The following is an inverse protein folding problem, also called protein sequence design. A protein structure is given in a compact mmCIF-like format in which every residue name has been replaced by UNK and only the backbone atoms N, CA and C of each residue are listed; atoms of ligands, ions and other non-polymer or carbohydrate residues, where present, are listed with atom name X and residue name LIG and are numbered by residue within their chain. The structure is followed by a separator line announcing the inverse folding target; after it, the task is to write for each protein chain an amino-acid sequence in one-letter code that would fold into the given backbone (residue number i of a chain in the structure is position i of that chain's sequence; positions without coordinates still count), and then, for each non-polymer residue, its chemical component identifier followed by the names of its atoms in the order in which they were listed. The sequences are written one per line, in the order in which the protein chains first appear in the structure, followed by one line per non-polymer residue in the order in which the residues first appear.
data_IF_043997854205
#
_entry.id   IF_043997854205
#
_cell.length_a   1.000
_cell.length_b   1.000
_cell.length_c   1.000
_cell.angle_alpha   90.00
_cell.angle_beta   90.00
_cell.angle_gamma   90.00
#
_symmetry.space_group_name_H-M   'P 1'
#
loop_
_entity.id
_entity.type
_entity.pdbx_description
1 polymer ?
#
# COMPACT_ATOMS: atom_id res chain seq x y z
N UNK A 1 -13.79 17.00 -26.45
CA UNK A 1 -13.37 15.30 -25.81
C UNK A 1 -13.04 15.53 -24.43
N UNK A 2 -13.51 14.77 -23.48
CA UNK A 2 -13.32 14.67 -22.15
C UNK A 2 -11.72 15.51 -21.62
N UNK A 3 -11.34 16.53 -21.01
CA UNK A 3 -10.31 16.95 -20.88
C UNK A 3 -9.31 16.53 -19.72
N UNK A 4 -8.10 16.05 -20.04
CA UNK A 4 -7.45 15.73 -18.72
C UNK A 4 -7.67 16.73 -17.76
N UNK A 5 -8.03 16.77 -16.01
CA UNK A 5 -7.88 18.07 -15.59
C UNK A 5 -6.69 18.42 -15.10
N UNK A 6 -6.44 19.78 -14.50
CA UNK A 6 -5.12 20.26 -14.35
C UNK A 6 -3.98 19.22 -13.40
N UNK A 7 -2.75 19.74 -14.06
CA UNK A 7 -1.55 19.05 -13.02
C UNK A 7 -1.60 19.14 -11.64
N UNK A 8 -2.22 20.49 -11.38
CA UNK A 8 -1.47 21.19 -10.40
C UNK A 8 -2.55 21.62 -8.89
N UNK A 9 -3.82 20.66 -9.48
CA UNK A 9 -4.68 20.67 -8.20
C UNK A 9 -5.36 18.95 -8.21
N UNK A 10 -4.38 18.34 -8.62
CA UNK A 10 -4.54 16.87 -8.30
C UNK A 10 -3.90 16.00 -6.62
N UNK A 11 -5.13 16.43 -5.69
CA UNK A 11 -4.74 15.17 -4.78
C UNK A 11 -4.91 14.20 -5.12
N UNK A 12 -3.43 13.49 -5.09
CA UNK A 12 -2.64 12.14 -5.35
C UNK A 12 -4.05 11.13 -4.95
N UNK A 13 -4.52 10.48 -6.02
CA UNK A 13 -5.98 9.06 -5.40
C UNK A 13 -5.08 8.41 -5.29
N UNK A 14 -5.12 7.77 -4.28
CA UNK A 14 -4.71 6.31 -4.08
C UNK A 14 -5.98 5.06 -3.58
N UNK A 15 -5.65 3.87 -4.74
CA UNK A 15 -6.49 2.75 -4.64
C UNK A 15 -6.93 2.21 -3.26
N UNK A 16 -7.85 2.51 -2.87
CA UNK A 16 -8.44 1.76 -1.71
C UNK A 16 -8.23 -0.17 -1.43
N UNK A 17 -7.68 -0.51 -2.04
CA UNK A 17 -7.26 -1.75 -2.66
C UNK A 17 -5.66 -2.37 -2.25
N UNK A 18 -5.56 -2.16 -3.32
CA UNK A 18 -3.93 -2.11 -3.59
C UNK A 18 -2.92 -1.09 -3.40
N UNK A 19 -3.23 -0.07 -2.84
CA UNK A 19 -2.50 1.32 -1.94
C UNK A 19 -2.01 1.91 -3.27
N UNK A 20 -1.93 1.31 -4.65
CA UNK A 20 -1.11 2.11 -5.53
C UNK A 20 -1.61 3.81 -5.77
N UNK A 21 -0.68 4.79 -5.78
CA UNK A 21 -1.49 5.84 -6.83
C UNK A 21 -2.28 5.54 -8.31
N UNK A 22 -3.63 5.82 -8.33
CA UNK A 22 -4.50 5.68 -9.26
C UNK A 22 -3.93 7.15 -10.10
N UNK A 23 -3.45 6.59 -11.37
CA UNK A 23 -3.26 7.32 -12.34
C UNK A 23 -4.26 7.95 -13.22
N UNK A 24 -4.13 8.66 -13.47
CA UNK A 24 -5.46 9.56 -14.40
C UNK A 24 -5.46 8.79 -15.70
N UNK A 25 -6.48 8.58 -16.54
CA UNK A 25 -6.69 8.14 -17.84
C UNK A 25 -8.27 8.99 -18.13
N UNK A 26 -8.15 8.64 -19.40
CA UNK A 26 -9.53 9.22 -20.46
C UNK A 26 -10.34 9.07 -19.83
N UNK A 27 -10.81 7.35 -19.62
CA UNK A 27 -12.39 6.49 -19.44
C UNK A 27 -12.59 7.31 -17.76
N UNK A 28 -11.46 7.54 -17.01
CA UNK A 28 -11.86 7.90 -15.82
C UNK A 28 -12.13 9.36 -15.60
N UNK A 29 -12.68 9.96 -16.75
CA UNK A 29 -13.10 11.52 -16.87
C UNK A 29 -13.95 12.22 -16.04
N UNK A 30 -15.07 11.18 -15.95
CA UNK A 30 -16.48 11.46 -15.73
C UNK A 30 -16.63 11.12 -14.24
N UNK A 31 -15.91 9.90 -13.97
CA UNK A 31 -16.29 10.11 -12.18
C UNK A 31 -14.93 10.54 -10.72
N UNK A 32 -13.53 11.12 -11.84
CA UNK A 32 -12.80 11.28 -11.31
C UNK A 32 -12.35 11.44 -9.87
N UNK A 33 -13.30 12.80 -9.28
CA UNK A 33 -13.71 12.67 -7.62
C UNK A 33 -14.04 11.34 -7.02
N UNK A 34 -14.63 10.82 -7.31
CA UNK A 34 -15.52 9.19 -6.91
C UNK A 34 -14.53 8.28 -7.30
N UNK A 35 -13.44 8.14 -7.88
CA UNK A 35 -12.61 6.76 -8.46
C UNK A 35 -11.68 6.41 -6.81
N UNK A 36 -12.49 5.17 -6.68
CA UNK A 36 -11.33 4.56 -5.69
C UNK A 36 -10.61 3.37 -6.31
N UNK A 37 -10.30 2.96 -7.05
CA UNK A 37 -9.82 1.54 -7.74
C UNK A 37 -9.28 1.74 -8.94
N UNK A 38 -7.98 1.73 -9.39
CA UNK A 38 -6.74 1.71 -9.59
C UNK A 38 -7.37 1.13 -11.76
N UNK A 39 -7.89 -0.60 -11.02
CA UNK A 39 -8.07 -0.80 -12.02
C UNK A 39 -9.71 -2.02 -11.91
N UNK A 40 -10.42 -2.39 -13.15
CA UNK A 40 -11.51 -3.11 -13.05
C UNK A 40 -11.03 -4.20 -12.05
N UNK A 41 -9.87 -5.10 -12.09
CA UNK A 41 -9.59 -6.29 -11.49
C UNK A 41 -8.86 -5.98 -9.88
N UNK A 42 -9.38 -4.37 -9.94
CA UNK A 42 -9.07 -4.00 -7.70
C UNK A 42 -10.50 -3.98 -7.55
N UNK A 43 -11.65 -3.16 -8.57
CA UNK A 43 -12.65 -3.00 -8.26
C UNK A 43 -13.36 -4.27 -8.07
N UNK A 44 -13.22 -5.01 -8.99
CA UNK A 44 -14.14 -6.44 -8.72
C UNK A 44 -13.69 -7.21 -7.76
N UNK A 45 -12.02 -7.43 -7.16
CA UNK A 45 -11.69 -7.94 -6.00
C UNK A 45 -12.48 -7.01 -4.71
N UNK A 46 -12.26 -6.16 -4.66
CA UNK A 46 -12.54 -5.55 -3.84
C UNK A 46 -11.37 -5.91 -2.40
N UNK A 47 -11.48 -4.79 -1.25
CA UNK A 47 -10.85 -5.33 -0.54
C UNK A 47 -11.30 -6.67 0.51
N UNK A 48 -10.84 -7.74 0.79
CA UNK A 48 -10.89 -9.00 1.43
C UNK A 48 -10.48 -9.25 2.80
N UNK A 49 -11.32 -9.86 3.69
CA UNK A 49 -10.46 -9.84 4.89
C UNK A 49 -8.84 -10.40 5.28
N UNK A 50 -8.57 -11.29 4.05
CA UNK A 50 -6.81 -11.58 4.42
C UNK A 50 -6.00 -10.44 3.70
N UNK A 51 -6.82 -9.37 2.81
CA UNK A 51 -5.61 -8.24 3.14
C UNK A 51 -5.70 -7.21 4.31
N UNK A 52 -6.89 -7.38 5.24
CA UNK A 52 -6.76 -6.81 6.61
C UNK A 52 -5.73 -7.37 7.27
N UNK A 53 -6.02 -8.62 7.75
CA UNK A 53 -5.59 -9.72 7.90
C UNK A 53 -3.70 -9.44 7.86
N UNK A 54 -3.68 -9.12 6.73
CA UNK A 54 -2.00 -8.78 6.33
C UNK A 54 -1.75 -6.99 6.78
N UNK A 55 -2.71 -6.22 6.86
CA UNK A 55 -2.53 -4.79 7.54
C UNK A 55 -1.64 -4.65 9.08
N UNK A 56 -2.94 -5.92 9.30
CA UNK A 56 -2.91 -6.12 10.91
C UNK A 56 -1.64 -6.30 11.29
N UNK A 57 -1.23 -7.59 10.61
CA UNK A 57 -0.31 -8.46 10.93
C UNK A 57 1.45 -7.18 10.40
N UNK A 58 1.75 -6.87 9.75
CA UNK A 58 2.76 -5.71 9.80
C UNK A 58 2.96 -4.96 10.88
N UNK A 59 1.39 -4.19 11.31
CA UNK A 59 1.59 -3.37 12.70
C UNK A 59 2.28 -4.30 13.70
N UNK A 60 1.63 -5.51 14.08
CA UNK A 60 1.97 -5.93 14.58
C UNK A 60 3.42 -6.64 15.21
N UNK A 61 3.90 -6.80 13.75
CA UNK A 61 5.02 -7.32 13.49
C UNK A 61 5.86 -6.13 13.97
N UNK A 62 5.97 -4.94 13.25
CA UNK A 62 6.62 -3.88 13.49
C UNK A 62 6.57 -2.99 15.06
N UNK A 63 5.51 -3.95 15.87
CA UNK A 63 5.00 -3.13 17.48
C UNK A 63 5.98 -3.89 18.03
N UNK A 64 6.39 -4.97 17.68
CA UNK A 64 7.12 -6.40 18.49
C UNK A 64 8.36 -5.83 18.58
N UNK A 65 8.96 -4.93 17.44
CA UNK A 65 10.21 -4.92 17.20
C UNK A 65 10.68 -3.78 17.75
N UNK A 66 12.40 -3.29 18.02
CA UNK A 66 12.69 -2.09 18.47
C UNK A 66 12.23 -1.22 17.31
N UNK A 67 11.92 0.10 17.96
CA UNK A 67 11.57 1.58 17.20
C UNK A 67 12.43 1.72 15.55
N UNK A 68 13.50 1.49 15.27
CA UNK A 68 13.92 1.65 13.94
C UNK A 68 14.26 -0.08 13.25
N UNK A 69 14.31 -1.20 14.14
CA UNK A 69 13.75 -2.18 13.10
C UNK A 69 12.98 -2.11 12.36
N UNK A 70 13.18 -3.16 10.94
CA UNK A 70 12.72 -3.37 10.17
C UNK A 70 11.80 -4.53 9.73
N UNK A 71 10.76 -5.04 8.90
CA UNK A 71 10.75 -6.22 8.24
C UNK A 71 10.19 -6.04 7.16
N UNK A 72 10.43 -7.51 6.23
CA UNK A 72 9.43 -7.32 4.73
C UNK A 72 8.17 -7.72 5.03
N UNK A 73 7.70 -7.63 3.41
CA UNK A 73 6.46 -8.05 3.02
C UNK A 73 5.85 -9.91 3.25
N UNK A 74 7.02 -10.69 3.49
CA UNK A 74 7.37 -11.94 3.07
C UNK A 74 7.23 -12.37 4.76
N UNK A 75 7.28 -11.78 5.52
CA UNK A 75 7.49 -11.80 7.42
C UNK A 75 5.56 -11.67 7.73
N UNK A 76 5.40 -10.63 7.30
CA UNK A 76 3.81 -10.28 7.52
C UNK A 76 2.87 -11.19 6.61
N UNK A 77 3.03 -12.07 5.16
CA UNK A 77 2.38 -13.20 4.49
C UNK A 77 2.64 -14.58 4.90
N UNK A 78 4.08 -14.76 5.68
CA UNK A 78 4.48 -16.05 6.22
C UNK A 78 3.24 -16.13 8.00
N UNK A 79 3.08 -14.86 8.70
CA UNK A 79 2.69 -15.03 9.58
C UNK A 79 0.94 -15.38 9.95
N UNK A 80 0.31 -14.62 8.36
CA UNK A 80 -0.78 -15.06 8.14
C UNK A 80 -1.14 -16.47 7.68
N UNK A 81 -0.20 -16.48 6.30
CA UNK A 81 -0.64 -17.84 5.62
C UNK A 81 0.08 -19.19 5.90
N UNK A 82 1.22 -18.88 6.39
CA UNK A 82 1.79 -20.27 7.20
C UNK A 82 2.26 -21.19 5.92
N UNK A 83 2.21 -22.11 5.47
CA UNK A 83 2.79 -22.99 4.80
C UNK A 83 2.31 -22.22 3.09
N UNK A 84 1.47 -21.66 2.93
CA UNK A 84 0.42 -20.81 1.61
C UNK A 84 1.19 -19.72 1.73
N UNK A 85 2.16 -19.10 2.07
CA UNK A 85 2.48 -17.64 2.25
C UNK A 85 3.19 -17.22 1.36
N UNK A 86 3.39 -17.82 0.10
CA UNK A 86 3.49 -17.54 -1.08
C UNK A 86 2.73 -16.80 -2.02
N UNK A 87 1.50 -17.31 -2.00
CA UNK A 87 0.57 -16.72 -2.81
C UNK A 87 -0.25 -15.47 -2.04
N UNK A 88 0.51 -15.64 -1.18
CA UNK A 88 0.28 -13.87 -0.10
C UNK A 88 1.40 -12.86 -0.49
N UNK A 89 2.39 -12.73 -1.09
CA UNK A 89 3.30 -12.28 -1.72
C UNK A 89 2.87 -10.23 -1.93
N UNK A 90 2.03 -10.60 -2.74
CA UNK A 90 1.01 -9.44 -3.36
C UNK A 90 0.11 -8.99 -2.56
N UNK A 91 -0.72 -10.03 -2.05
CA UNK A 91 -1.71 -8.82 -0.59
C UNK A 91 -1.01 -8.40 0.14
N UNK A 92 0.61 -8.93 0.65
CA UNK A 92 1.33 -8.16 1.60
C UNK A 92 2.02 -6.99 1.32
N UNK A 93 2.35 -6.79 0.10
CA UNK A 93 2.72 -5.13 -0.78
C UNK A 93 1.39 -4.53 -0.70
N UNK A 94 0.25 -5.34 -1.34
CA UNK A 94 -1.12 -3.89 -1.57
C UNK A 94 -1.16 -3.66 0.44
N UNK A 95 -1.15 -4.82 1.31
CA UNK A 95 -1.11 -3.87 2.73
C UNK A 95 -0.41 -3.20 3.03
N UNK A 96 1.19 -3.76 2.93
CA UNK A 96 2.01 -2.40 2.98
C UNK A 96 1.73 -1.12 2.26
N UNK A 97 1.60 -0.92 0.99
CA UNK A 97 1.13 0.72 0.49
C UNK A 97 -0.33 0.72 1.06
N UNK A 98 -1.14 0.29 1.59
CA UNK A 98 -2.13 1.22 2.29
C UNK A 98 -1.73 1.85 3.37
N UNK A 99 -1.08 0.76 4.14
CA UNK A 99 -0.25 1.57 5.46
C UNK A 99 1.19 2.91 5.19
N UNK A 100 0.99 2.66 4.32
CA UNK A 100 2.09 4.16 3.59
C UNK A 100 1.04 5.16 3.42
N UNK A 101 -0.24 5.13 2.80
CA UNK A 101 -0.85 5.72 2.38
C UNK A 101 -1.67 6.05 3.80
N UNK A 102 -2.16 5.41 4.65
CA UNK A 102 -2.32 6.06 6.15
C UNK A 102 -1.36 6.52 7.27
N UNK A 103 0.16 6.78 6.43
CA UNK A 103 0.86 7.11 7.07
C UNK A 103 1.35 6.31 8.05
N UNK A 104 1.03 5.02 8.77
CA UNK A 104 1.57 4.46 9.62
C UNK A 104 3.17 3.80 9.51
N UNK A 105 3.48 3.58 8.22
CA UNK A 105 4.38 3.09 8.41
C UNK A 105 5.56 3.54 6.68
N UNK A 106 6.70 3.59 6.51
CA UNK A 106 7.40 3.93 5.09
C UNK A 106 7.86 2.91 4.62
N UNK A 107 7.72 2.31 2.96
CA UNK A 107 8.94 1.43 3.07
C UNK A 107 10.11 1.86 1.85
N UNK A 108 11.17 1.19 2.39
CA UNK A 108 12.29 1.62 2.26
C UNK A 108 13.25 0.28 1.37
N UNK A 109 14.12 1.07 0.34
CA UNK A 109 15.02 -0.25 -0.09
C UNK A 109 16.66 0.90 -0.23
N UNK A 110 17.32 -0.37 0.69
CA UNK A 110 18.93 0.55 0.28
C UNK A 110 18.60 1.20 1.43
N UNK A 111 17.76 0.98 2.40
CA UNK A 111 17.96 2.33 3.22
C UNK A 111 17.33 3.43 3.33
N UNK A 112 16.65 3.57 1.84
CA UNK A 112 16.28 4.72 1.26
C UNK A 112 14.37 4.68 1.38
N UNK A 113 14.13 5.75 1.25
CA UNK A 113 12.28 5.43 1.55
C UNK A 113 11.96 5.84 -0.20
N UNK A 114 11.19 4.80 -0.44
CA UNK A 114 10.62 5.02 -1.75
C UNK A 114 9.57 5.21 -2.34
N UNK A 115 9.16 5.00 -3.16
CA UNK A 115 7.50 5.46 -3.87
C UNK A 115 6.73 3.68 -3.62
N UNK A 116 6.18 4.06 -3.31
CA UNK A 116 5.17 2.25 -2.58
C UNK A 116 4.98 1.75 -3.96
N UNK A 117 4.45 2.79 -5.06
CA UNK A 117 3.48 2.48 -6.39
C UNK A 117 4.89 1.63 -6.80
N UNK A 118 5.48 2.15 -7.28
CA UNK A 118 6.79 2.03 -8.28
C UNK A 118 7.56 0.96 -7.88
N UNK A 119 8.27 0.88 -6.64
CA UNK A 119 9.28 -0.09 -5.49
C UNK A 119 9.41 -1.10 -6.41
N UNK A 120 10.00 -2.13 -7.05
CA UNK A 120 10.83 -3.55 -7.74
C UNK A 120 11.41 -4.06 -6.92
N UNK A 121 11.26 -5.33 -6.59
CA UNK A 121 12.25 -6.41 -5.64
C UNK A 121 11.75 -5.97 -4.07
N UNK A 122 12.79 -6.57 -3.57
CA UNK A 122 12.79 -6.68 -2.38
C UNK A 122 12.66 -5.19 -1.37
N UNK A 123 11.48 -5.22 -0.60
CA UNK A 123 11.56 -3.70 -0.04
C UNK A 123 11.75 -3.97 1.66
N UNK A 124 11.66 -3.01 2.44
CA UNK A 124 11.94 -3.18 4.27
C UNK A 124 10.61 -2.02 4.33
N UNK A 125 9.73 -2.46 5.39
CA UNK A 125 8.77 -2.30 5.79
C UNK A 125 9.26 -1.31 7.83
N UNK A 126 9.43 -0.35 7.76
CA UNK A 126 9.08 0.19 8.93
C UNK A 126 8.53 1.37 9.56
N UNK A 127 8.63 1.18 11.07
CA UNK A 127 7.54 2.82 11.48
C UNK A 127 7.31 3.43 10.94
N UNK A 128 6.35 4.48 10.25
CA UNK A 128 6.55 5.86 9.98
C UNK A 128 6.98 7.09 11.79
N UNK A 129 8.30 7.35 11.97
CA UNK A 129 8.29 7.92 12.93
C UNK A 129 8.25 9.63 12.96
N UNK A 130 7.41 9.49 12.10
CA UNK A 130 7.14 11.78 11.64
C UNK A 130 6.05 12.02 12.55
N UNK A 131 5.50 10.85 12.99
CA UNK A 131 4.20 11.68 14.29
C UNK A 131 4.30 10.91 15.32
N UNK A 132 5.22 11.10 16.15
CA UNK A 132 5.43 11.01 17.43
C UNK A 132 5.19 12.05 18.57
N UNK A 133 4.55 12.82 17.91
CA UNK A 133 3.50 13.68 19.11
C UNK A 133 2.05 14.04 18.40
N UNK A 134 0.96 12.63 19.04
CA UNK A 134 0.12 12.62 19.29
C UNK A 134 -0.56 11.97 20.42
#
# INVERSE_FOLDING_TARGET
MPQKPDATSRDDKWCARCGRVITWRSSLAKNWDSVKWCSDGCRKLGLRKIDEQLSTAILDLLAARARDATICPSEAARHVGGAEWEDLMEPARCAARRLVVAGEIVITQGGRVVDPSTAKGPIRLRRNLSDVHR
#
